data_IF_095876718532
#
_entry.id   IF_095876718532
#
_cell.length_a   1.000
_cell.length_b   1.000
_cell.length_c   1.000
_cell.angle_alpha   90.00
_cell.angle_beta   90.00
_cell.angle_gamma   90.00
#
_symmetry.space_group_name_H-M   'P 1'
#
loop_
_entity.id
_entity.type
_entity.pdbx_description
1 polymer ?
#
# COMPACT_ATOMS: atom_id res chain seq x y z
N UNK A 1 2.91 -19.72 -22.59
CA UNK A 1 3.12 -20.32 -21.26
C UNK A 1 3.83 -19.85 -20.76
N UNK A 2 3.64 -18.53 -20.10
CA UNK A 2 4.11 -17.14 -19.12
C UNK A 2 3.13 -17.40 -18.20
N UNK A 3 2.02 -18.23 -17.87
CA UNK A 3 0.89 -17.23 -16.79
C UNK A 3 0.48 -19.00 -16.04
N UNK A 4 1.35 -19.66 -16.03
CA UNK A 4 1.11 -21.16 -15.53
C UNK A 4 1.61 -21.61 -14.06
N UNK A 5 2.70 -20.66 -13.57
CA UNK A 5 3.68 -20.08 -12.44
C UNK A 5 3.62 -19.91 -11.43
N UNK A 6 2.35 -18.27 -11.02
CA UNK A 6 2.47 -17.28 -10.23
C UNK A 6 0.91 -17.69 -9.64
N UNK A 7 1.01 -19.14 -9.12
CA UNK A 7 0.16 -18.74 -7.58
C UNK A 7 0.76 -17.86 -6.25
N UNK A 8 2.02 -17.69 -5.84
CA UNK A 8 2.87 -16.84 -5.33
C UNK A 8 2.39 -15.69 -5.45
N UNK A 9 1.96 -14.83 -5.15
CA UNK A 9 1.63 -13.12 -5.56
C UNK A 9 3.00 -12.85 -5.24
N UNK A 10 3.44 -11.99 -6.64
CA UNK A 10 4.44 -11.20 -6.85
C UNK A 10 4.78 -10.41 -5.09
N UNK A 11 6.02 -10.93 -4.74
CA UNK A 11 6.71 -10.92 -4.13
C UNK A 11 8.05 -9.83 -3.72
N UNK A 12 7.37 -8.86 -3.43
CA UNK A 12 8.00 -6.82 -3.60
C UNK A 12 8.56 -7.00 -2.37
N UNK A 13 10.22 -7.22 -1.86
CA UNK A 13 10.73 -6.68 -0.70
C UNK A 13 10.00 -7.90 0.21
N UNK A 14 10.00 -9.14 -0.35
CA UNK A 14 9.22 -10.13 1.04
C UNK A 14 7.71 -10.25 1.34
N UNK A 15 7.15 -8.80 0.72
CA UNK A 15 5.72 -9.22 1.09
C UNK A 15 4.98 -10.11 -0.02
N UNK A 16 4.21 -10.56 0.52
CA UNK A 16 3.12 -11.12 -1.13
C UNK A 16 2.77 -10.05 -1.16
N UNK A 17 2.52 -9.37 -2.23
CA UNK A 17 1.67 -8.33 -3.15
C UNK A 17 0.36 -8.56 -3.29
N UNK A 18 -0.44 -9.30 -2.04
CA UNK A 18 -2.25 -9.64 -2.11
C UNK A 18 -3.06 -8.31 -2.41
N UNK A 19 -3.85 -8.05 -3.24
CA UNK A 19 -4.90 -7.34 -3.21
C UNK A 19 -5.02 -6.60 -2.14
N UNK A 20 -5.10 -7.05 -0.61
CA UNK A 20 -5.04 -6.07 0.46
C UNK A 20 -3.79 -5.59 0.69
N UNK A 21 -2.52 -5.90 0.89
CA UNK A 21 -1.63 -5.10 0.82
C UNK A 21 -1.76 -4.02 0.10
N UNK A 22 -1.67 -4.54 -1.46
CA UNK A 22 -1.73 -2.81 -2.11
C UNK A 22 -2.64 -1.86 -0.97
N UNK A 23 -3.87 -2.28 -1.17
CA UNK A 23 -5.34 -1.23 -0.27
C UNK A 23 -4.24 -0.89 0.97
N UNK A 24 -4.27 -1.46 1.58
CA UNK A 24 -3.42 -1.25 2.92
C UNK A 24 -2.16 0.15 3.02
N UNK A 25 -0.98 -0.45 1.83
CA UNK A 25 -0.18 0.21 1.97
C UNK A 25 -0.64 2.06 1.32
N UNK A 26 -1.43 2.01 0.20
CA UNK A 26 -2.43 3.28 -0.34
C UNK A 26 -3.35 3.72 1.02
N UNK A 27 -4.01 3.17 1.69
CA UNK A 27 -4.41 3.81 2.83
C UNK A 27 -3.64 4.37 4.04
N UNK A 28 -2.34 3.70 3.73
CA UNK A 28 -1.60 4.40 5.51
C UNK A 28 -1.02 5.51 5.08
N UNK A 29 -0.35 5.68 3.64
CA UNK A 29 0.28 6.47 3.04
C UNK A 29 -0.77 7.98 2.77
N UNK A 30 -2.27 7.68 2.22
CA UNK A 30 -3.44 8.35 2.31
C UNK A 30 -3.79 8.93 3.74
N UNK A 31 -3.32 8.21 4.76
CA UNK A 31 -3.92 8.67 5.88
C UNK A 31 -2.64 9.78 6.41
N UNK A 32 -1.21 9.22 5.97
CA UNK A 32 -0.01 10.61 6.47
C UNK A 32 -0.27 11.59 5.91
N UNK A 33 -0.26 11.53 4.57
CA UNK A 33 -0.64 12.55 3.93
C UNK A 33 -1.45 13.78 4.44
N UNK A 34 -2.97 13.32 4.80
CA UNK A 34 -3.74 13.90 4.96
C UNK A 34 -3.21 14.36 6.77
N UNK A 35 -3.04 13.54 7.68
CA UNK A 35 -2.35 13.85 9.21
C UNK A 35 -1.62 15.08 8.98
N UNK A 36 -0.22 15.11 8.20
CA UNK A 36 0.86 15.98 8.07
C UNK A 36 0.08 17.18 7.47
N UNK A 37 -0.96 17.34 6.08
CA UNK A 37 -1.98 17.96 6.16
C UNK A 37 -2.32 19.43 7.17
N UNK A 38 -3.30 17.96 7.81
CA UNK A 38 -4.12 19.32 8.96
C UNK A 38 -3.31 19.55 9.81
N UNK A 39 -1.54 18.81 10.68
CA UNK A 39 -1.05 19.75 11.07
C UNK A 39 -0.78 21.13 10.78
N UNK A 40 -0.45 20.87 9.31
CA UNK A 40 0.22 22.52 8.42
C UNK A 40 -1.07 23.04 8.07
N UNK A 41 -2.10 22.80 8.09
CA UNK A 41 -2.97 23.63 7.97
C UNK A 41 -3.99 24.36 9.36
N UNK A 42 -2.96 24.15 10.04
CA UNK A 42 -3.51 24.51 11.62
C UNK A 42 -4.66 24.04 11.98
N UNK A 43 -5.54 23.20 11.63
CA UNK A 43 -6.67 22.22 12.13
C UNK A 43 -6.31 21.22 13.42
N UNK A 44 -6.03 22.33 14.21
CA UNK A 44 -5.37 21.13 15.56
C UNK A 44 -6.58 21.22 16.34
#
# INVERSE_FOLDING_TARGET
>A
TYFEHNRAGISVFGLMLDRSSLHTVFGIELSLVLWILGKTVGIS
#
